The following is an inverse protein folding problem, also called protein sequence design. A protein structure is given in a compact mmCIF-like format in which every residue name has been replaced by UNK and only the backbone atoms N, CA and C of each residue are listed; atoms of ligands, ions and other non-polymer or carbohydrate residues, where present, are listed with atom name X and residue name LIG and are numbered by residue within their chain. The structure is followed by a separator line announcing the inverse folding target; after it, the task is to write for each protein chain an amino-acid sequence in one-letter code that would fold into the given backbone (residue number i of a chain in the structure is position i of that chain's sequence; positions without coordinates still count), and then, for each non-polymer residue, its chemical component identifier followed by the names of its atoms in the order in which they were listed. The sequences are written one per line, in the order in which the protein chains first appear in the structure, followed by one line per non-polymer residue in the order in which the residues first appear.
data_IF_549771045164
#
_entry.id   IF_549771045164
#
_cell.length_a   1.000
_cell.length_b   1.000
_cell.length_c   1.000
_cell.angle_alpha   90.00
_cell.angle_beta   90.00
_cell.angle_gamma   90.00
#
_symmetry.space_group_name_H-M   'P 1'
#
loop_
_entity.id
_entity.type
_entity.pdbx_description
1 polymer ?
#
# COMPACT_ATOMS: atom_id res chain seq x y z
N UNK A 1 15.50 -10.93 9.94
CA UNK A 1 16.13 -11.27 9.18
C UNK A 1 17.39 -10.70 8.40
N UNK A 2 17.79 -10.19 8.30
CA UNK A 2 18.82 -9.18 8.11
C UNK A 2 18.45 -8.58 6.18
N UNK A 3 17.85 -7.46 5.90
CA UNK A 3 17.44 -6.88 5.11
C UNK A 3 18.22 -6.68 4.18
N UNK A 4 18.49 -7.52 2.26
CA UNK A 4 19.67 -7.57 2.14
C UNK A 4 19.52 -6.50 1.01
N UNK A 5 20.58 -6.20 1.17
CA UNK A 5 20.99 -4.57 0.35
C UNK A 5 20.88 -4.85 -0.57
N UNK A 6 20.62 -5.43 -1.88
CA UNK A 6 20.04 -5.67 -3.05
C UNK A 6 19.07 -5.09 -2.86
N UNK A 7 18.00 -6.06 -2.51
CA UNK A 7 16.61 -5.71 -2.32
C UNK A 7 16.18 -4.24 -2.28
N UNK A 8 16.67 -3.74 -1.22
CA UNK A 8 16.55 -2.51 -0.85
C UNK A 8 16.99 -1.57 -2.20
N UNK A 9 17.71 -1.58 -2.70
CA UNK A 9 18.21 -0.82 -3.63
C UNK A 9 17.42 -0.76 -4.89
N UNK A 10 16.87 -2.09 -5.06
CA UNK A 10 15.95 -2.26 -5.71
C UNK A 10 14.70 -1.91 -5.22
N UNK A 11 13.98 -1.54 -4.19
CA UNK A 11 13.11 -0.90 -4.15
C UNK A 11 12.76 0.75 -4.13
N UNK A 12 14.58 1.34 -3.92
CA UNK A 12 14.85 2.31 -4.00
C UNK A 12 14.48 3.23 -5.85
N UNK A 13 15.39 2.11 -6.11
CA UNK A 13 15.08 2.69 -7.52
C UNK A 13 13.51 2.35 -7.98
N UNK A 14 12.92 1.43 -7.66
CA UNK A 14 11.42 1.60 -8.54
C UNK A 14 11.05 2.85 -7.87
N UNK A 15 10.97 3.46 -6.23
CA UNK A 15 10.39 4.42 -5.42
C UNK A 15 10.77 5.76 -6.77
N UNK A 16 11.89 5.97 -6.90
CA UNK A 16 12.49 7.04 -7.65
C UNK A 16 12.36 7.21 -9.10
N UNK A 17 12.17 5.58 -10.06
CA UNK A 17 11.23 5.82 -11.28
C UNK A 17 9.85 6.02 -11.65
N UNK A 18 9.42 5.55 -10.29
CA UNK A 18 7.61 5.61 -10.53
C UNK A 18 7.19 7.14 -9.85
N UNK A 19 7.95 7.71 -9.12
CA UNK A 19 8.24 9.03 -8.74
C UNK A 19 7.73 9.75 -10.17
N UNK A 20 8.83 9.51 -11.18
CA UNK A 20 9.04 10.56 -12.27
C UNK A 20 7.68 10.32 -13.62
N UNK A 21 7.58 8.87 -13.25
CA UNK A 21 7.21 8.19 -15.11
C UNK A 21 5.76 6.93 -14.20
N UNK A 22 4.62 7.15 -15.21
CA UNK A 22 3.90 5.77 -15.05
C UNK A 22 4.42 4.17 -14.81
N UNK A 23 3.96 3.83 -13.46
CA UNK A 23 4.47 2.36 -12.95
C UNK A 23 4.34 1.09 -14.37
N UNK A 24 2.80 1.24 -15.48
CA UNK A 24 2.93 0.72 -16.21
C UNK A 24 3.92 0.28 -17.04
N UNK A 25 4.61 2.10 -17.35
CA UNK A 25 5.68 2.09 -18.28
C UNK A 25 6.98 1.89 -18.38
N UNK A 26 6.89 1.57 -16.97
CA UNK A 26 8.90 0.72 -16.56
C UNK A 26 9.07 -0.53 -16.99
N UNK A 27 10.22 -0.57 -17.28
CA UNK A 27 10.96 -2.03 -17.56
C UNK A 27 11.56 -2.48 -16.76
N UNK A 28 11.79 -3.80 -16.61
CA UNK A 28 12.65 -4.60 -15.63
C UNK A 28 14.20 -3.83 -16.19
N UNK A 29 14.35 -3.73 -17.11
CA UNK A 29 15.99 -3.23 -17.45
C UNK A 29 16.18 -1.72 -16.86
N UNK A 30 14.70 -0.79 -16.98
CA UNK A 30 15.19 0.13 -16.50
C UNK A 30 15.30 0.43 -14.55
N UNK A 31 14.75 -0.26 -14.31
CA UNK A 31 14.76 -0.56 -13.25
C UNK A 31 16.28 -1.16 -12.35
N UNK A 32 16.57 -1.88 -13.17
CA UNK A 32 18.33 -2.88 -12.98
C UNK A 32 19.12 -1.70 -13.43
N UNK A 33 19.02 -0.83 -14.51
CA UNK A 33 19.94 0.40 -14.51
C UNK A 33 19.66 1.49 -13.37
N UNK A 34 18.57 1.71 -12.95
CA UNK A 34 18.50 2.74 -11.86
C UNK A 34 18.88 2.15 -10.47
N UNK A 35 19.09 0.60 -10.24
CA UNK A 35 19.28 -0.15 -9.06
C UNK A 35 20.92 -0.05 -9.10
N UNK A 36 21.32 -0.17 -10.50
CA UNK A 36 23.19 -0.03 -10.69
C UNK A 36 23.18 -1.68 -10.34
N UNK A 37 22.42 -3.04 -10.68
CA UNK A 37 22.59 -3.71 -10.82
C UNK A 37 22.05 -4.81 -11.91
N UNK A 38 22.63 -6.34 -11.78
CA UNK A 38 22.47 -6.77 -13.19
C UNK A 38 21.03 -7.61 -13.00
N UNK A 39 20.19 -7.87 -14.44
CA UNK A 39 18.72 -8.56 -14.34
C UNK A 39 18.52 -9.58 -13.73
N UNK A 40 19.75 -10.47 -14.33
CA UNK A 40 19.85 -11.68 -12.86
C UNK A 40 19.94 -11.88 -11.90
N UNK A 41 20.09 -10.52 -11.21
CA UNK A 41 20.20 -10.19 -9.47
C UNK A 41 18.51 -9.79 -9.25
N UNK A 42 17.77 -9.44 -10.46
CA UNK A 42 16.79 -8.85 -10.03
C UNK A 42 15.92 -10.24 -9.83
N UNK A 43 15.90 -11.17 -10.77
CA UNK A 43 15.00 -12.52 -10.96
C UNK A 43 15.42 -13.17 -9.94
N UNK A 44 16.59 -13.13 -8.90
CA UNK A 44 16.50 -13.93 -7.90
C UNK A 44 15.53 -13.23 -6.64
N UNK A 45 15.43 -11.94 -6.85
CA UNK A 45 14.30 -11.84 -5.23
C UNK A 45 12.97 -11.29 -5.44
N UNK A 46 12.76 -11.34 -7.20
CA UNK A 46 11.83 -10.67 -7.95
C UNK A 46 10.61 -11.46 -9.12
N UNK A 47 10.01 -12.35 -8.83
CA UNK A 47 8.82 -12.39 -10.53
C UNK A 47 8.91 -11.96 -11.59
N UNK A 48 8.62 -10.27 -11.16
CA UNK A 48 8.18 -9.37 -11.92
C UNK A 48 8.05 -7.94 -11.11
N UNK A 49 7.94 -7.12 -12.04
CA UNK A 49 7.93 -5.69 -11.53
C UNK A 49 6.62 -5.36 -10.67
N UNK A 50 5.71 -6.04 -10.39
CA UNK A 50 4.84 -5.99 -9.86
C UNK A 50 5.06 -7.06 -8.26
N UNK A 51 5.35 -7.84 -8.16
CA UNK A 51 6.32 -8.70 -7.15
C UNK A 51 7.17 -7.21 -6.29
N UNK A 52 8.32 -6.79 -7.08
CA UNK A 52 8.89 -5.84 -6.44
C UNK A 52 7.92 -4.62 -5.81
N UNK A 53 6.86 -4.08 -6.30
CA UNK A 53 6.29 -3.36 -6.26
C UNK A 53 5.66 -3.72 -5.27
N UNK A 54 4.68 -4.52 -4.74
CA UNK A 54 3.99 -5.89 -3.96
C UNK A 54 4.74 -5.47 -2.32
N UNK A 55 6.27 -6.40 -2.70
CA UNK A 55 7.60 -6.31 -1.74
C UNK A 55 7.62 -4.74 -0.92
N UNK A 56 7.97 -3.86 -1.91
CA UNK A 56 8.19 -2.41 -1.71
C UNK A 56 7.23 -2.03 -0.92
N UNK A 57 5.68 -2.00 -0.89
CA UNK A 57 4.67 -1.36 -0.18
C UNK A 57 4.57 -2.08 0.85
N UNK A 58 4.98 -3.74 0.99
CA UNK A 58 5.08 -4.26 2.24
C UNK A 58 6.30 -3.79 3.42
N UNK A 59 7.24 -4.00 2.54
CA UNK A 59 8.12 -3.30 3.34
C UNK A 59 8.13 -1.68 3.56
N UNK A 60 7.87 -0.89 3.32
CA UNK A 60 7.00 0.57 3.77
C UNK A 60 5.79 0.59 4.85
N UNK A 61 5.38 0.01 4.68
CA UNK A 61 3.63 -0.33 5.41
C UNK A 61 4.48 -1.43 6.66
N UNK A 62 5.39 -2.18 7.37
CA UNK A 62 5.76 -2.54 8.32
C UNK A 62 6.91 -1.78 8.80
N UNK A 63 7.41 -1.12 7.93
CA UNK A 63 8.40 0.02 8.70
C UNK A 63 7.37 1.18 9.08
N UNK A 64 6.04 1.33 9.11
CA UNK A 64 5.19 2.63 9.79
C UNK A 64 4.73 1.92 10.94
N UNK A 65 4.18 0.40 10.85
CA UNK A 65 3.77 -0.37 11.61
C UNK A 65 4.41 -0.37 13.00
N UNK A 66 6.17 -1.09 12.94
CA UNK A 66 6.96 -0.66 13.98
C UNK A 66 7.07 -0.01 14.32
N UNK A 67 6.84 1.71 13.77
CA UNK A 67 7.08 2.58 14.57
C UNK A 67 5.93 3.26 15.22
N UNK A 68 4.42 3.05 14.91
CA UNK A 68 3.13 3.63 15.31
C UNK A 68 2.82 2.74 16.44
N UNK A 69 2.60 3.45 17.61
CA UNK A 69 2.18 3.04 18.68
C UNK A 69 0.51 2.30 19.01
N UNK A 70 -0.13 2.77 18.16
CA UNK A 70 -1.64 2.11 17.80
C UNK A 70 -2.29 2.18 16.35
N UNK A 71 -3.08 1.74 16.28
CA UNK A 71 -3.60 1.95 14.80
C UNK A 71 -3.99 3.45 14.44
N UNK A 72 -4.22 3.84 15.45
CA UNK A 72 -4.99 5.71 14.79
C UNK A 72 -3.80 6.08 14.86
N UNK A 73 -2.18 6.15 14.99
CA UNK A 73 -1.21 6.38 14.55
C UNK A 73 -0.84 6.43 13.33
N UNK A 74 -0.64 4.45 13.23
CA UNK A 74 -0.61 4.15 11.82
C UNK A 74 -1.51 4.51 10.60
N UNK A 75 -3.07 4.85 10.62
CA UNK A 75 -3.60 5.77 9.99
C UNK A 75 -3.00 6.91 9.49
N UNK A 76 -2.98 7.36 10.43
CA UNK A 76 -2.07 9.20 10.62
C UNK A 76 -1.04 8.66 9.51
N UNK A 77 0.21 8.01 10.26
CA UNK A 77 1.54 7.75 9.75
C UNK A 77 1.78 7.67 7.63
N UNK A 78 0.50 6.37 7.55
CA UNK A 78 0.25 6.23 6.59
C UNK A 78 -0.70 7.62 5.42
N UNK A 79 -1.63 8.06 6.14
CA UNK A 79 -1.84 9.22 5.17
C UNK A 79 -0.81 10.52 5.02
N UNK A 80 0.20 10.30 5.86
CA UNK A 80 1.50 11.41 5.79
C UNK A 80 1.96 11.01 4.75
N UNK A 81 2.47 9.63 5.25
CA UNK A 81 3.38 8.75 3.60
C UNK A 81 2.72 8.96 2.36
N UNK A 82 1.29 9.09 2.05
CA UNK A 82 0.43 9.30 0.70
C UNK A 82 0.54 10.33 0.54
N UNK A 83 0.73 11.50 1.38
CA UNK A 83 1.18 12.59 1.51
C UNK A 83 2.18 13.35 0.97
N UNK A 84 3.30 13.19 1.58
CA UNK A 84 4.46 13.13 1.14
C UNK A 84 5.16 12.45 -0.13
N UNK A 85 4.50 11.60 -0.99
CA UNK A 85 4.45 10.87 -1.87
C UNK A 85 3.87 10.70 -3.02
N UNK A 86 3.03 11.82 -2.64
CA UNK A 86 2.03 12.52 -4.23
C UNK A 86 2.27 11.92 -5.12
N UNK A 87 3.33 12.01 -5.57
CA UNK A 87 4.09 11.81 -7.10
C UNK A 87 4.05 10.31 -7.50
N UNK A 88 4.93 9.77 -6.41
CA UNK A 88 4.78 8.19 -6.42
C UNK A 88 3.54 7.48 -6.32
N UNK A 89 2.72 8.09 -5.59
CA UNK A 89 0.90 7.45 -5.65
C UNK A 89 0.33 7.60 -6.85
N UNK A 90 0.46 8.99 -7.60
CA UNK A 90 0.31 9.02 -8.78
C UNK A 90 0.54 8.43 -9.60
N UNK A 91 1.31 8.06 -10.12
CA UNK A 91 2.16 7.15 -11.04
C UNK A 91 1.86 5.84 -10.83
N UNK A 92 1.16 5.38 -10.01
CA UNK A 92 0.63 3.93 -9.55
C UNK A 92 -0.78 3.82 -9.91
N UNK A 93 -1.61 5.21 -10.43
CA UNK A 93 -3.04 5.07 -10.65
C UNK A 93 -3.30 5.83 -12.06
N UNK A 94 -2.62 6.22 -12.56
CA UNK A 94 -2.12 7.57 -14.01
C UNK A 94 -2.55 6.66 -15.77
N UNK A 95 -3.11 5.27 -15.60
CA UNK A 95 -2.92 4.46 -16.65
C UNK A 95 -4.20 4.24 -16.83
N UNK A 96 -4.41 5.12 -18.45
CA UNK A 96 -5.22 4.90 -19.20
C UNK A 96 -6.23 3.62 -19.46
N UNK A 97 -5.80 2.31 -18.64
CA UNK A 97 -6.26 1.38 -18.25
C UNK A 97 -6.78 1.40 -17.10
N UNK A 98 -7.62 1.68 -16.61
CA UNK A 98 -8.53 2.17 -15.55
C UNK A 98 -8.21 0.46 -14.39
N UNK A 99 -8.38 -0.28 -15.20
CA UNK A 99 -8.76 -2.24 -15.15
C UNK A 99 -7.70 -2.33 -14.19
N UNK A 100 -6.60 -2.44 -15.23
CA UNK A 100 -5.44 -3.48 -14.45
C UNK A 100 -4.21 -3.57 -13.50
N UNK A 101 -3.87 -1.98 -13.11
CA UNK A 101 -3.00 -1.77 -12.00
C UNK A 101 -3.96 -1.19 -10.81
N UNK A 102 -5.11 -0.87 -10.96
CA UNK A 102 -6.21 -0.83 -10.05
C UNK A 102 -7.14 -2.16 -9.33
N UNK A 103 -7.16 -3.16 -9.77
CA UNK A 103 -7.06 -4.55 -9.68
C UNK A 103 -6.14 -5.22 -9.05
N UNK A 104 -5.18 -4.64 -9.63
CA UNK A 104 -3.74 -5.03 -8.79
C UNK A 104 -3.27 -4.64 -7.26
N UNK A 105 -3.31 -3.21 -7.40
CA UNK A 105 -3.53 -2.84 -5.96
C UNK A 105 -4.41 -2.94 -4.70
N UNK A 106 -5.88 -2.68 -5.68
CA UNK A 106 -6.96 -3.98 -4.46
C UNK A 106 -6.63 -5.04 -4.36
N UNK A 107 -5.75 -5.91 -5.37
CA UNK A 107 -5.60 -7.25 -4.54
C UNK A 107 -4.69 -7.29 -3.54
N UNK A 108 -3.43 -6.62 -3.60
CA UNK A 108 -2.30 -6.56 -2.71
C UNK A 108 -3.19 -6.11 -1.36
N UNK A 109 -3.88 -4.52 -1.33
CA UNK A 109 -4.25 -4.34 -0.03
C UNK A 109 -5.16 -5.33 0.23
N UNK A 110 -6.26 -6.11 -0.20
CA UNK A 110 -6.95 -7.32 0.75
C UNK A 110 -5.42 -8.15 1.50
N UNK A 111 -4.66 -8.50 0.34
CA UNK A 111 -4.11 -9.56 0.96
C UNK A 111 -2.92 -9.03 2.03
N UNK A 112 -2.56 -7.74 2.50
CA UNK A 112 -2.40 -6.89 3.02
C UNK A 112 -3.10 -7.04 5.00
N UNK A 113 -4.80 -6.88 4.30
CA UNK A 113 -5.61 -7.02 4.97
C UNK A 113 -5.75 -8.48 5.69
N UNK A 114 -5.38 -9.23 5.16
CA UNK A 114 -5.74 -10.80 5.34
C UNK A 114 -4.11 -10.91 6.31
N UNK A 115 -2.79 -10.41 5.91
CA UNK A 115 -2.20 -10.73 6.79
C UNK A 115 -2.83 -10.19 8.28
N UNK A 116 -2.79 -8.82 8.08
CA UNK A 116 -3.25 -8.42 9.46
C UNK A 116 -4.41 -9.38 9.90
N UNK A 117 -5.42 -9.84 9.35
CA UNK A 117 -5.92 -10.69 10.59
C UNK A 117 -5.35 -12.00 10.83
N UNK A 118 -4.47 -12.56 10.41
CA UNK A 118 -3.41 -13.73 11.26
C UNK A 118 -2.31 -12.56 12.23
N UNK A 119 -1.91 -11.59 12.04
CA UNK A 119 -0.80 -11.02 12.38
C UNK A 119 -1.21 -9.81 13.02
N UNK A 120 -2.29 -9.06 13.00
CA UNK A 120 -2.37 -7.75 13.51
C UNK A 120 -2.79 -7.84 14.76
N UNK A 121 -2.75 -6.75 15.93
CA UNK A 121 -2.44 -6.72 17.00
C UNK A 121 -4.40 -7.06 17.55
N UNK A 122 -4.28 -7.70 18.68
CA UNK A 122 -5.86 -8.56 18.91
C UNK A 122 -6.85 -7.15 19.26
N UNK A 123 -5.94 -6.09 20.05
CA UNK A 123 -7.19 -4.63 19.91
C UNK A 123 -6.92 -3.51 18.61
N UNK A 124 -7.19 -3.42 17.76
CA UNK A 124 -7.31 -2.75 16.82
C UNK A 124 -8.62 -3.40 16.16
N UNK A 125 -8.89 -2.20 15.58
CA UNK A 125 -10.80 -2.61 14.93
C UNK A 125 -10.58 -3.06 13.88
N UNK A 126 -9.48 -2.79 12.54
CA UNK A 126 -9.51 -3.53 11.57
C UNK A 126 -9.04 -5.27 12.15
N UNK A 127 -8.14 -5.35 13.00
CA UNK A 127 -7.84 -6.94 13.36
C UNK A 127 -9.43 -7.67 13.46
N UNK A 128 -10.26 -6.77 14.61
CA UNK A 128 -11.50 -7.36 14.99
C UNK A 128 -12.52 -7.38 14.10
N UNK A 129 -12.60 -6.63 13.24
CA UNK A 129 -13.81 -6.66 13.02
C UNK A 129 -13.30 -7.77 11.23
N UNK A 130 -12.31 -8.13 10.95
CA UNK A 130 -11.51 -9.37 10.23
C UNK A 130 -11.79 -10.86 10.33
N UNK A 131 -11.59 -10.80 11.70
CA UNK A 131 -11.66 -11.96 12.77
C UNK A 131 -13.19 -12.23 13.10
N UNK A 132 -13.84 -11.13 13.34
CA UNK A 132 -15.33 -11.30 14.26
C UNK A 132 -16.36 -11.69 12.58
N UNK A 133 -16.15 -11.48 11.78
CA UNK A 133 -16.35 -11.60 10.19
C UNK A 133 -16.72 -13.31 10.24
N UNK A 134 -18.20 -13.79 9.49
CA UNK A 134 -18.00 -15.50 8.57
C UNK A 134 -17.43 -15.43 7.21
N UNK A 135 -17.14 -14.05 6.78
CA UNK A 135 -16.05 -14.02 5.71
C UNK A 135 -15.33 -13.09 5.50
N UNK A 136 -14.34 -13.08 5.87
CA UNK A 136 -13.36 -12.20 5.88
C UNK A 136 -12.44 -11.67 4.85
N UNK A 137 -12.41 -12.61 3.35
CA UNK A 137 -12.35 -11.89 2.26
C UNK A 137 -13.71 -10.32 1.68
N UNK A 138 -14.57 -10.69 1.98
CA UNK A 138 -15.27 -9.39 1.72
C UNK A 138 -15.26 -8.39 2.29
N UNK A 139 -14.61 -8.51 3.96
CA UNK A 139 -14.68 -7.44 4.39
C UNK A 139 -13.27 -7.17 4.38
N UNK A 140 -11.89 -7.79 3.71
CA UNK A 140 -11.11 -7.07 3.41
C UNK A 140 -11.28 -6.02 2.42
N UNK A 141 -11.58 -6.80 1.20
CA UNK A 141 -12.43 -6.26 0.18
C UNK A 141 -12.48 -4.89 0.32
N UNK A 142 -13.74 -5.13 0.91
CA UNK A 142 -14.60 -3.57 1.54
C UNK A 142 -13.99 -2.59 2.12
N UNK A 143 -12.86 -2.95 3.03
CA UNK A 143 -12.00 -2.08 3.64
C UNK A 143 -10.79 -1.48 2.68
N UNK A 144 -10.36 -2.26 1.41
CA UNK A 144 -9.42 -2.51 0.70
C UNK A 144 -10.76 -0.75 -0.34
N UNK A 145 -11.76 -1.38 -0.68
CA UNK A 145 -12.41 -0.79 -1.84
C UNK A 145 -12.30 1.40 -0.68
N UNK A 146 -12.57 0.83 0.50
CA UNK A 146 -13.19 2.15 1.02
C UNK A 146 -11.83 3.09 1.17
N UNK A 147 -10.75 2.57 1.63
CA UNK A 147 -9.48 3.11 1.34
C UNK A 147 -9.03 3.36 -0.10
N UNK A 148 -9.00 3.12 -0.80
CA UNK A 148 -8.56 3.16 -2.07
C UNK A 148 -9.61 3.84 -2.99
N UNK A 149 -10.56 4.04 -2.74
CA UNK A 149 -12.01 4.88 -3.26
C UNK A 149 -11.46 6.11 -2.84
N UNK A 150 -11.13 6.48 -1.41
CA UNK A 150 -10.91 8.29 -1.21
C UNK A 150 -9.80 8.01 -1.50
N UNK A 151 -8.39 7.67 -1.34
CA UNK A 151 -7.16 7.93 -1.94
C UNK A 151 -7.20 8.34 -3.05
N UNK A 152 -7.84 7.96 -4.45
CA UNK A 152 -8.55 7.85 -5.54
C UNK A 152 -9.32 9.18 -5.79
N UNK A 153 -10.02 9.73 -5.32
CA UNK A 153 -10.91 10.51 -5.12
C UNK A 153 -9.92 11.75 -4.67
N UNK A 154 -9.28 11.53 -3.63
CA UNK A 154 -8.61 12.72 -3.06
C UNK A 154 -6.93 12.99 -4.18
N UNK A 155 -6.86 11.92 -5.18
CA UNK A 155 -5.77 12.56 -5.99
C UNK A 155 -6.47 13.14 -7.38
N UNK A 156 -7.97 13.00 -7.54
CA UNK A 156 -8.49 13.34 -8.24
C UNK A 156 -8.67 14.87 -8.36
N UNK A 157 -8.96 15.78 -6.97
CA UNK A 157 -8.82 16.49 -6.33
C UNK A 157 -7.44 17.17 -6.58
N UNK A 158 -6.51 16.84 -7.40
CA UNK A 158 -5.12 17.46 -7.47
C UNK A 158 -4.80 17.38 -5.86
N UNK A 159 -5.01 16.44 -4.56
CA UNK A 159 -4.53 16.30 -3.35
C UNK A 159 -5.11 17.43 -3.00
N UNK A 160 -6.21 19.11 -3.28
CA UNK A 160 -6.49 20.15 -2.77
C UNK A 160 -7.26 20.49 -1.43
N UNK A 161 -7.46 18.78 -1.17
CA UNK A 161 -8.58 18.70 0.73
C UNK A 161 -7.26 19.27 1.35
N UNK A 162 -7.38 19.74 2.29
CA UNK A 162 -6.53 20.34 3.61
C UNK A 162 -6.45 18.04 3.74
N UNK A 163 -4.99 17.70 4.11
CA UNK A 163 -4.85 16.36 4.69
C UNK A 163 -5.48 15.62 5.61
N UNK A 164 -5.84 16.90 6.94
CA UNK A 164 -6.65 16.58 7.65
C UNK A 164 -7.84 15.95 7.68
N UNK A 165 -8.66 16.24 6.58
CA UNK A 165 -10.32 15.88 6.14
C UNK A 165 -10.05 14.42 5.48
N UNK A 166 -9.08 14.04 4.87
CA UNK A 166 -8.58 12.63 4.48
C UNK A 166 -8.95 12.25 5.60
N UNK A 167 -7.88 12.04 6.66
CA UNK A 167 -7.80 11.44 7.55
C UNK A 167 -8.80 11.22 8.34
N UNK A 168 -9.44 12.25 8.69
CA UNK A 168 -10.56 12.25 9.80
C UNK A 168 -11.66 10.81 8.89
N UNK A 169 -11.80 11.56 7.35
CA UNK A 169 -12.89 10.68 6.96
C UNK A 169 -12.48 9.23 6.89
N UNK A 170 -10.71 9.02 6.81
CA UNK A 170 -10.74 7.63 6.71
C UNK A 170 -10.81 6.83 8.18
N UNK A 171 -9.92 7.82 9.42
CA UNK A 171 -10.65 7.27 10.48
C UNK A 171 -11.80 6.95 11.01
N UNK A 172 -12.96 8.32 10.40
CA UNK A 172 -14.37 7.60 11.14
C UNK A 172 -14.87 6.25 10.01
N UNK A 173 -14.53 5.81 8.83
CA UNK A 173 -14.93 4.80 8.19
C UNK A 173 -14.09 3.52 9.24
N UNK A 174 -12.82 3.13 9.32
CA UNK A 174 -12.28 2.55 9.92
C UNK A 174 -13.27 2.54 11.97
N UNK A 175 -13.18 3.47 12.36
CA UNK A 175 -14.06 3.49 13.45
C UNK A 175 -15.61 2.79 13.29
N UNK A 176 -16.15 3.09 12.34
CA UNK A 176 -17.79 2.18 12.33
C UNK A 176 -17.68 0.91 11.67
N UNK A 177 -16.54 0.07 11.54
CA UNK A 177 -16.07 -1.01 11.46
C UNK A 177 -16.96 -1.77 12.64
N UNK A 178 -17.98 -3.43 12.53
CA UNK A 178 -18.11 -3.76 13.52
C UNK A 178 -17.49 -4.38 14.03
N UNK A 179 -17.70 -4.33 15.54
CA UNK A 179 -16.52 -5.22 15.98
C UNK A 179 -16.38 -6.75 16.35
N UNK A 180 -17.54 -7.18 15.98
CA UNK A 180 -18.21 -8.32 16.72
C UNK A 180 -18.65 -7.80 17.94
N UNK A 181 -20.21 -8.67 17.75
CA UNK A 181 -20.67 -8.54 19.50
C UNK A 181 -20.13 -10.16 20.06
N UNK A 182 -19.52 -10.19 21.81
CA UNK A 182 -18.90 -10.80 22.54
C UNK A 182 -20.38 -11.27 22.52
#
# INVERSE_FOLDING_TARGET
MQMNRTVRDFERALEALVTEKPFEKLTIDQICEEALLHRSSFYRYFHDKYDLLEQTINARLNALWQKASDEDELLEMLLQYVNEHKSFFRHLTTSGSRDSLYTELMRMSTEILMNVRENGPENAKITRALRATKNPQLVASSISGAIMGSLYWWQEQNYELADQEIVDSVKRFVNSLPQGTN
#
